data_IF_605382614858
#
_entry.id   IF_605382614858
#
_cell.length_a   1.000
_cell.length_b   1.000
_cell.length_c   1.000
_cell.angle_alpha   90.00
_cell.angle_beta   90.00
_cell.angle_gamma   90.00
#
_symmetry.space_group_name_H-M   'P 1'
#
loop_
_entity.id
_entity.type
_entity.pdbx_description
1 polymer ?
#
# COMPACT_ATOMS: atom_id res chain seq x y z
N UNK A 1 18.14 -3.95 0.43
CA UNK A 1 16.55 -4.55 0.49
C UNK A 1 15.61 -3.69 1.22
N UNK A 2 14.93 -2.46 0.49
CA UNK A 2 14.28 -1.88 1.14
C UNK A 2 12.78 -2.19 0.93
N UNK A 3 11.63 -2.09 1.81
CA UNK A 3 10.24 -1.72 1.33
C UNK A 3 9.62 -0.78 1.19
N UNK A 4 9.13 -0.46 -0.20
CA UNK A 4 8.39 0.52 -1.24
C UNK A 4 7.26 0.76 -0.94
N UNK A 5 6.37 1.10 -0.37
CA UNK A 5 4.93 1.00 -0.25
C UNK A 5 4.25 2.29 -1.61
N UNK A 6 3.95 1.91 -2.52
CA UNK A 6 3.13 2.81 -3.24
C UNK A 6 1.51 2.63 -3.62
N UNK A 7 1.10 4.33 -3.43
CA UNK A 7 -0.21 4.23 -3.31
C UNK A 7 -0.05 5.52 -3.89
N UNK A 8 -1.79 5.44 -4.54
CA UNK A 8 -1.82 6.46 -5.70
C UNK A 8 -0.72 7.46 -6.68
N UNK A 9 0.00 6.70 -7.04
CA UNK A 9 1.11 6.79 -7.73
C UNK A 9 2.10 7.48 -7.12
N UNK A 10 2.18 7.60 -5.67
CA UNK A 10 2.90 8.44 -4.63
C UNK A 10 3.56 6.68 -3.79
N UNK A 11 5.18 7.01 -3.79
CA UNK A 11 5.89 5.79 -2.96
C UNK A 11 6.50 7.08 -1.51
N UNK A 12 6.00 5.96 -0.73
CA UNK A 12 6.30 5.77 0.87
C UNK A 12 6.97 5.04 1.34
N UNK A 13 7.92 5.35 2.25
CA UNK A 13 9.14 4.32 2.99
C UNK A 13 8.17 3.94 3.74
N UNK A 14 8.84 2.75 4.29
CA UNK A 14 8.55 1.76 5.09
C UNK A 14 8.23 2.24 6.43
N UNK A 15 7.12 2.52 7.00
CA UNK A 15 6.82 3.42 7.92
C UNK A 15 7.19 2.44 9.76
N UNK A 16 7.09 0.93 9.51
CA UNK A 16 7.74 0.36 10.42
C UNK A 16 8.30 -1.45 9.81
N UNK A 17 9.23 -1.32 9.35
CA UNK A 17 9.78 -2.54 9.08
C UNK A 17 9.47 -3.71 9.57
N UNK A 18 8.87 -3.22 11.57
CA UNK A 18 8.32 -4.59 11.66
C UNK A 18 7.06 -5.63 11.53
N UNK A 19 6.50 -4.56 10.86
CA UNK A 19 4.74 -4.62 10.53
C UNK A 19 4.83 -5.50 9.13
N UNK A 20 3.98 -6.20 8.87
CA UNK A 20 3.42 -6.90 7.99
C UNK A 20 2.47 -6.20 6.97
N UNK A 21 3.17 -6.02 5.76
CA UNK A 21 2.38 -5.24 4.43
C UNK A 21 0.62 -4.78 4.66
N UNK A 22 0.32 -5.88 5.63
CA UNK A 22 -1.20 -5.55 5.87
C UNK A 22 -1.63 -4.83 6.80
N UNK A 23 -0.66 -4.42 8.10
CA UNK A 23 -0.56 -3.68 8.83
C UNK A 23 -0.46 -2.32 8.60
N UNK A 24 0.42 -2.41 8.21
CA UNK A 24 1.40 -1.11 7.20
C UNK A 24 -0.43 -0.97 6.51
N UNK A 25 -0.89 -1.50 5.79
CA UNK A 25 -2.06 -0.75 4.63
C UNK A 25 -3.05 -0.59 5.92
N UNK A 26 -3.80 -1.08 6.99
CA UNK A 26 -4.29 -1.17 7.89
C UNK A 26 -3.91 0.08 8.80
N UNK A 27 -2.64 0.74 8.77
CA UNK A 27 -1.91 1.39 9.82
C UNK A 27 -2.42 2.83 8.90
N UNK A 28 -2.21 2.45 7.37
CA UNK A 28 -2.32 3.86 6.34
C UNK A 28 -3.61 4.18 6.24
N UNK A 29 -4.52 3.23 6.21
CA UNK A 29 -6.05 3.18 6.62
C UNK A 29 -6.74 4.22 7.60
N UNK A 30 -5.93 4.64 8.26
CA UNK A 30 -6.80 5.72 8.91
C UNK A 30 -6.37 7.26 8.89
N UNK A 31 -5.38 7.01 8.10
CA UNK A 31 -5.63 8.86 6.88
C UNK A 31 -5.92 8.31 5.78
N UNK A 32 -5.82 7.44 4.91
CA UNK A 32 -6.44 7.09 3.93
C UNK A 32 -7.41 5.54 3.90
N UNK A 33 -8.84 6.38 4.26
CA UNK A 33 -9.69 4.99 4.56
C UNK A 33 -9.81 4.41 3.35
N UNK A 34 -9.64 4.55 2.19
CA UNK A 34 -9.61 4.07 1.06
C UNK A 34 -8.85 2.21 1.25
N UNK A 35 -7.81 2.92 1.76
CA UNK A 35 -6.78 1.60 2.12
C UNK A 35 -7.42 0.72 3.07
N UNK A 36 -8.41 0.71 3.13
CA UNK A 36 -8.76 -0.61 4.47
C UNK A 36 -9.23 -1.60 3.65
N UNK A 37 -10.14 -1.63 2.17
CA UNK A 37 -10.44 -2.39 1.54
C UNK A 37 -9.46 -2.35 -0.14
N UNK A 38 -8.29 -1.86 0.30
CA UNK A 38 -7.43 -1.93 -1.20
C UNK A 38 -6.71 -3.27 -1.07
N UNK A 39 -6.14 -3.55 -2.27
CA UNK A 39 -5.48 -4.85 -2.91
C UNK A 39 -4.17 -4.36 -2.43
N UNK A 40 -3.13 -5.15 -2.14
CA UNK A 40 -1.76 -5.61 -2.05
C UNK A 40 -1.21 -6.12 -3.43
N UNK A 41 -0.61 -5.34 -3.84
CA UNK A 41 0.09 -5.92 -4.90
C UNK A 41 2.11 -5.64 -4.68
N UNK A 42 2.49 -7.25 -4.57
CA UNK A 42 3.70 -7.61 -4.36
C UNK A 42 4.44 -7.14 -6.09
N UNK A 43 5.42 -6.20 -6.12
CA UNK A 43 6.34 -5.81 -6.98
C UNK A 43 7.95 -6.07 -7.13
N UNK A 44 8.89 -6.91 -7.28
CA UNK A 44 9.95 -6.51 -7.39
C UNK A 44 11.07 -5.79 -8.29
N UNK A 45 11.36 -4.60 -7.47
CA UNK A 45 12.26 -3.65 -8.42
C UNK A 45 13.81 -3.72 -7.67
N UNK A 46 14.33 -4.44 -8.41
CA UNK A 46 16.12 -4.67 -7.89
C UNK A 46 16.20 -5.32 -6.95
N UNK A 47 16.87 -4.67 -5.86
CA UNK A 47 17.11 -5.23 -4.63
C UNK A 47 16.09 -4.99 -3.65
N UNK A 48 14.80 -4.04 -4.17
CA UNK A 48 13.82 -3.35 -3.19
C UNK A 48 12.40 -4.35 -3.64
N UNK A 49 11.61 -4.24 -2.60
CA UNK A 49 10.61 -4.75 -2.90
C UNK A 49 9.27 -3.86 -2.89
N UNK A 50 8.64 -3.56 -3.74
CA UNK A 50 7.54 -2.81 -4.02
C UNK A 50 5.88 -3.17 -3.82
N UNK A 51 5.44 -2.33 -2.86
CA UNK A 51 4.33 -3.12 -2.42
C UNK A 51 3.10 -1.62 -3.12
N UNK A 52 2.59 -1.94 -3.92
CA UNK A 52 1.21 -0.95 -4.63
C UNK A 52 0.03 -1.34 -3.82
N UNK A 53 -0.41 -0.37 -3.48
CA UNK A 53 -1.40 -0.56 -2.94
C UNK A 53 -2.75 0.16 -4.01
N UNK A 54 -3.58 -1.09 -4.64
CA UNK A 54 -4.82 -0.36 -5.20
C UNK A 54 -6.14 -0.60 -4.10
N UNK A 55 -6.71 0.79 -4.29
CA UNK A 55 -7.92 1.30 -3.59
C UNK A 55 -8.95 0.46 -4.38
N UNK A 56 -9.81 0.09 -3.98
CA UNK A 56 -10.87 -0.52 -4.57
C UNK A 56 -11.84 0.88 -5.37
N UNK A 57 -12.09 1.42 -6.04
CA UNK A 57 -13.22 2.27 -6.51
C UNK A 57 -14.46 1.74 -6.66
N UNK A 58 -14.79 1.40 -5.60
CA UNK A 58 -16.13 1.22 -5.49
C UNK A 58 -17.20 2.11 -6.71
N UNK A 59 -17.07 1.63 -7.85
CA UNK A 59 -18.14 2.10 -8.91
C UNK A 59 -19.44 2.31 -8.77
N UNK A 60 -19.90 3.67 -7.71
CA UNK A 60 -20.71 4.18 -7.75
C UNK A 60 -20.67 5.31 -8.27
N UNK A 61 -21.46 4.96 -9.75
CA UNK A 61 -21.96 6.13 -10.76
C UNK A 61 -22.47 5.55 -11.91
N UNK A 62 -23.61 5.39 -12.05
CA UNK A 62 -23.86 4.42 -13.07
C UNK A 62 -25.84 4.72 -12.65
#
# INVERSE_FOLDING_TARGET
MARVFVYDNREFPDPDPNLKVDEVRQNMSNFFPELSNADTKESKRGEDTVYEFKKRVGTKGG
#
